data_IF_338060058332
#
_entry.id   IF_338060058332
#
_cell.length_a   1.000
_cell.length_b   1.000
_cell.length_c   1.000
_cell.angle_alpha   90.00
_cell.angle_beta   90.00
_cell.angle_gamma   90.00
#
_symmetry.space_group_name_H-M   'P 1'
#
loop_
_entity.id
_entity.type
_entity.pdbx_description
1 polymer ?
#
# COMPACT_ATOMS: atom_id res chain seq x y z
N UNK A 1 9.47 20.34 19.60
CA UNK A 1 10.32 19.36 20.81
C UNK A 1 9.70 17.80 20.39
N UNK A 2 10.54 17.29 19.71
CA UNK A 2 10.91 15.53 19.32
C UNK A 2 11.17 14.91 20.10
N UNK A 3 10.26 13.69 20.37
CA UNK A 3 10.39 12.25 21.00
C UNK A 3 11.39 11.52 20.82
N UNK A 4 11.81 10.44 21.56
CA UNK A 4 13.04 9.54 21.04
C UNK A 4 12.06 8.73 19.46
N UNK A 5 13.65 8.60 19.15
CA UNK A 5 13.20 7.59 18.01
C UNK A 5 12.84 6.15 18.69
N UNK A 6 11.70 5.44 17.91
CA UNK A 6 11.01 4.59 18.10
C UNK A 6 11.17 3.24 17.15
N UNK A 7 11.47 2.12 17.16
CA UNK A 7 11.65 1.35 16.57
C UNK A 7 10.29 0.10 16.91
N UNK A 8 9.62 -0.90 15.71
CA UNK A 8 9.00 -2.04 16.25
C UNK A 8 9.72 -3.29 15.59
N UNK A 9 9.50 -3.88 15.84
CA UNK A 9 10.01 -5.59 15.67
C UNK A 9 9.25 -6.39 15.42
N UNK A 10 9.33 -7.46 14.67
CA UNK A 10 8.48 -8.42 15.08
C UNK A 10 7.97 -9.09 13.66
N UNK A 11 6.93 -10.10 13.59
CA UNK A 11 6.33 -10.97 13.16
C UNK A 11 5.18 -10.61 12.34
N UNK A 12 4.57 -10.68 10.69
CA UNK A 12 3.41 -11.17 10.23
C UNK A 12 3.56 -12.58 9.95
N UNK A 13 2.20 -12.97 10.09
CA UNK A 13 1.81 -14.35 10.11
C UNK A 13 0.40 -14.30 8.58
N UNK A 14 0.91 -14.66 7.72
CA UNK A 14 -0.20 -15.02 6.91
C UNK A 14 -1.65 -15.53 7.37
N UNK A 15 -2.27 -15.13 7.20
CA UNK A 15 -3.76 -16.14 7.76
C UNK A 15 -4.74 -16.03 6.37
N UNK A 16 -4.01 -15.72 5.33
CA UNK A 16 -4.63 -16.15 3.73
C UNK A 16 -3.25 -15.91 2.52
N UNK A 17 -3.44 -16.59 1.81
CA UNK A 17 -2.15 -16.41 0.86
C UNK A 17 -2.07 -15.39 0.75
N UNK A 18 -0.51 -14.98 0.56
CA UNK A 18 -0.30 -13.44 0.19
C UNK A 18 0.36 -13.43 -1.04
N UNK A 19 -0.34 -12.78 -2.40
CA UNK A 19 0.42 -12.57 -3.36
C UNK A 19 1.31 -11.06 -3.43
N UNK A 20 2.13 -10.89 -4.24
CA UNK A 20 3.00 -9.74 -4.09
C UNK A 20 3.75 -9.57 -5.68
N UNK A 21 3.40 -9.33 -6.41
CA UNK A 21 3.29 -9.80 -8.02
C UNK A 21 4.34 -9.05 -8.49
N UNK A 22 5.54 -9.33 -9.45
CA UNK A 22 7.01 -8.77 -9.63
C UNK A 22 6.53 -8.49 -11.24
N UNK A 23 6.83 -9.85 -11.88
CA UNK A 23 7.08 -10.06 -13.42
C UNK A 23 5.73 -10.93 -13.71
N UNK A 24 5.56 -11.09 -15.06
CA UNK A 24 5.35 -12.26 -15.58
C UNK A 24 5.44 -12.93 -16.60
N UNK A 25 5.16 -14.36 -16.49
CA UNK A 25 5.44 -15.03 -17.21
C UNK A 25 5.08 -15.97 -17.81
N UNK A 26 4.42 -15.86 -19.07
CA UNK A 26 3.28 -16.41 -19.88
C UNK A 26 2.46 -15.97 -19.49
N UNK A 27 1.49 -16.90 -18.84
CA UNK A 27 0.28 -16.83 -17.61
C UNK A 27 0.68 -17.00 -16.66
N UNK A 28 1.56 -17.09 -15.83
CA UNK A 28 1.60 -16.95 -14.63
C UNK A 28 2.67 -15.86 -14.10
N UNK A 29 1.85 -15.04 -12.90
CA UNK A 29 2.19 -14.36 -12.32
C UNK A 29 3.43 -14.39 -11.16
N UNK A 30 4.41 -14.11 -11.04
CA UNK A 30 5.10 -14.55 -10.12
C UNK A 30 5.92 -13.27 -8.92
N UNK A 31 5.62 -13.90 -7.91
CA UNK A 31 6.20 -13.26 -6.45
C UNK A 31 7.69 -12.31 -6.49
N UNK A 32 7.64 -11.06 -6.36
CA UNK A 32 8.79 -10.46 -6.09
C UNK A 32 9.92 -11.34 -5.42
N UNK A 33 11.14 -11.22 -6.09
CA UNK A 33 12.25 -11.96 -5.05
C UNK A 33 13.35 -10.93 -5.22
N UNK A 34 14.41 -11.33 -4.34
CA UNK A 34 15.04 -10.74 -4.18
C UNK A 34 16.50 -11.79 -3.80
N UNK A 35 17.78 -11.03 -4.10
CA UNK A 35 19.15 -11.91 -4.14
C UNK A 35 19.66 -11.69 -2.99
N UNK A 36 19.75 -13.12 -2.19
CA UNK A 36 20.32 -13.27 -0.93
C UNK A 36 21.45 -13.70 -1.05
N UNK A 37 23.11 -13.18 -0.67
CA UNK A 37 24.17 -13.99 -0.08
C UNK A 37 23.98 -14.83 0.97
N UNK A 38 24.09 -16.04 0.79
CA UNK A 38 24.04 -17.16 1.95
C UNK A 38 25.32 -17.16 3.00
N UNK A 39 25.70 -17.69 3.83
CA UNK A 39 26.78 -18.01 4.54
C UNK A 39 27.66 -18.36 3.64
N UNK A 40 27.77 -19.47 2.51
CA UNK A 40 28.52 -20.24 2.05
C UNK A 40 28.90 -19.15 0.77
N UNK A 41 28.73 -18.40 0.69
CA UNK A 41 28.85 -17.47 -0.54
C UNK A 41 27.93 -17.38 -1.61
N UNK A 42 26.80 -17.72 -1.78
CA UNK A 42 26.37 -18.45 -2.80
C UNK A 42 25.03 -17.35 -2.84
N UNK A 43 24.77 -17.30 -4.31
CA UNK A 43 23.17 -16.35 -4.48
C UNK A 43 21.61 -17.12 -4.49
N UNK A 44 20.62 -16.88 -3.61
CA UNK A 44 19.83 -17.03 -4.03
C UNK A 44 18.59 -16.49 -4.08
N UNK A 45 17.65 -16.25 -5.07
CA UNK A 45 16.70 -15.88 -5.18
C UNK A 45 15.42 -16.24 -3.92
N UNK A 46 15.03 -15.42 -3.34
CA UNK A 46 14.32 -15.71 -2.54
C UNK A 46 12.61 -14.76 -2.17
N UNK A 47 11.69 -15.56 -2.17
CA UNK A 47 10.40 -14.26 -2.82
C UNK A 47 10.56 -13.60 -1.39
N UNK A 48 10.22 -12.30 -1.17
CA UNK A 48 9.80 -11.38 -0.29
C UNK A 48 8.47 -9.99 -0.62
N UNK A 49 8.01 -9.60 0.73
CA UNK A 49 7.10 -8.77 -0.03
C UNK A 49 7.84 -7.15 0.77
N UNK A 50 7.92 -6.35 -0.37
CA UNK A 50 8.67 -4.82 -0.67
C UNK A 50 8.49 -4.27 1.02
N UNK A 51 9.05 -3.67 1.77
CA UNK A 51 9.31 -2.55 2.61
C UNK A 51 7.92 -1.59 2.10
N UNK A 52 7.83 -1.34 0.78
CA UNK A 52 6.81 -0.40 0.05
C UNK A 52 5.56 -0.74 -0.28
N UNK A 53 5.36 -1.82 0.25
CA UNK A 53 3.90 -2.23 -0.46
C UNK A 53 3.44 -2.15 1.26
N UNK A 54 4.26 -2.54 2.51
CA UNK A 54 3.56 -2.40 3.82
C UNK A 54 3.54 -0.94 4.17
N UNK A 55 4.68 0.22 3.80
CA UNK A 55 4.59 1.17 3.86
C UNK A 55 3.34 1.71 3.14
N UNK A 56 3.40 1.11 2.07
CA UNK A 56 2.04 2.02 1.04
C UNK A 56 0.58 1.34 1.58
N UNK A 57 0.28 0.41 2.21
CA UNK A 57 -0.60 -0.21 3.59
C UNK A 57 -0.97 0.94 4.33
N UNK A 58 -0.01 1.01 5.46
CA UNK A 58 0.05 1.81 6.41
C UNK A 58 -0.41 3.52 6.44
N UNK A 59 -0.11 3.92 4.93
CA UNK A 59 -0.03 5.25 4.37
C UNK A 59 -1.73 5.59 4.03
N UNK A 60 -1.84 4.12 3.55
CA UNK A 60 -3.67 4.27 3.18
C UNK A 60 -4.70 4.14 4.42
N UNK A 61 -4.10 3.72 5.18
CA UNK A 61 -4.83 3.76 7.07
C UNK A 61 -4.96 4.82 7.34
N UNK A 62 -3.88 5.87 7.33
CA UNK A 62 -3.43 6.96 7.52
C UNK A 62 -4.20 8.05 6.94
N UNK A 63 -3.99 7.88 5.45
CA UNK A 63 -5.21 8.90 4.46
C UNK A 63 -6.27 8.97 5.27
N UNK A 64 -6.74 7.86 5.16
CA UNK A 64 -8.49 7.22 5.81
C UNK A 64 -8.32 7.99 7.00
N UNK A 65 -7.78 7.73 7.63
CA UNK A 65 -7.82 9.15 9.25
C UNK A 65 -8.04 9.85 9.30
N UNK A 66 -7.36 10.87 8.24
CA UNK A 66 -6.53 11.97 8.18
C UNK A 66 -7.96 12.44 7.13
N UNK A 67 -8.60 12.09 6.03
CA UNK A 67 -9.59 12.42 6.00
C UNK A 67 -11.19 12.12 6.97
N UNK A 68 -11.27 11.30 7.93
CA UNK A 68 -12.16 11.84 8.49
C UNK A 68 -11.93 12.91 9.38
N UNK A 69 -10.58 13.30 9.87
CA UNK A 69 -10.56 13.91 10.57
C UNK A 69 -10.61 15.89 9.91
N UNK A 70 -10.08 15.88 8.51
CA UNK A 70 -10.54 17.01 7.86
C UNK A 70 -11.82 17.28 7.12
N UNK A 71 -12.17 15.82 6.85
CA UNK A 71 -13.68 16.28 6.17
C UNK A 71 -13.43 17.23 5.09
N UNK A 72 -11.95 16.51 3.72
CA UNK A 72 -11.40 17.15 3.12
C UNK A 72 -12.31 16.53 1.44
N UNK A 73 -13.34 15.62 1.58
CA UNK A 73 -14.04 15.23 0.34
C UNK A 73 -14.99 16.05 -0.39
N UNK A 74 -14.54 16.19 -1.79
CA UNK A 74 -15.03 17.20 -2.28
C UNK A 74 -14.32 18.52 -2.03
N UNK A 75 -13.57 18.76 -1.50
CA UNK A 75 -12.63 20.22 -0.81
C UNK A 75 -11.32 20.05 -1.53
N UNK A 76 -10.41 19.07 -1.72
CA UNK A 76 -9.33 19.23 -1.68
C UNK A 76 -9.00 18.59 -3.77
N UNK A 77 -7.88 19.11 -3.70
CA UNK A 77 -7.25 18.86 -5.26
C UNK A 77 -7.00 17.58 -5.64
N UNK A 78 -7.22 16.82 -6.35
CA UNK A 78 -7.12 15.65 -6.34
C UNK A 78 -5.29 15.10 -6.55
N UNK A 79 -4.98 16.69 -7.07
CA UNK A 79 -3.18 16.19 -6.66
C UNK A 79 -2.58 16.03 -5.23
N UNK A 80 -3.26 17.26 -4.12
CA UNK A 80 -3.44 16.61 -3.10
C UNK A 80 -3.31 15.69 -2.48
N UNK A 81 -4.28 15.29 -2.56
CA UNK A 81 -5.13 13.87 -2.11
C UNK A 81 -4.31 12.80 -2.68
N UNK A 82 -3.88 13.05 -3.99
CA UNK A 82 -3.08 11.54 -4.54
C UNK A 82 -1.56 11.99 -3.79
N UNK A 83 -1.20 12.55 -3.28
CA UNK A 83 0.20 13.05 -2.63
C UNK A 83 0.08 12.45 -1.27
N UNK A 84 -1.25 12.78 -0.33
CA UNK A 84 -1.53 11.96 0.79
C UNK A 84 -1.23 10.72 0.84
N UNK A 85 -2.46 10.16 -0.17
CA UNK A 85 -2.56 8.53 -0.86
C UNK A 85 -1.46 7.91 -0.90
N UNK A 86 -1.40 8.43 -2.11
CA UNK A 86 0.07 7.64 -3.01
C UNK A 86 1.70 8.08 -2.54
N UNK A 87 1.58 9.53 -2.13
CA UNK A 87 2.97 10.01 -1.56
C UNK A 87 3.71 10.18 -2.90
N UNK A 88 2.96 10.36 -4.14
CA UNK A 88 4.06 10.85 -5.38
C UNK A 88 2.99 12.36 -5.99
N UNK A 89 3.64 12.81 -6.58
CA UNK A 89 2.83 14.42 -7.43
C UNK A 89 2.16 13.14 -9.07
N UNK A 90 0.97 13.83 -8.91
CA UNK A 90 0.19 13.87 -10.39
C UNK A 90 0.92 14.34 -11.67
N UNK A 91 1.25 15.65 -10.91
CA UNK A 91 1.60 16.66 -12.64
C UNK A 91 3.34 16.74 -12.18
N UNK A 92 4.14 16.79 -12.96
CA UNK A 92 5.27 17.57 -13.11
C UNK A 92 5.14 19.17 -12.68
N UNK A 93 4.96 19.96 -11.74
CA UNK A 93 4.62 21.01 -11.22
C UNK A 93 5.68 21.48 -11.24
N UNK A 94 5.89 23.15 -12.31
CA UNK A 94 6.90 23.67 -12.29
C UNK A 94 6.80 24.80 -11.29
N UNK A 95 6.29 24.61 -10.03
CA UNK A 95 6.01 25.31 -8.63
C UNK A 95 7.43 25.60 -8.40
N UNK A 96 7.97 27.00 -7.23
CA UNK A 96 8.51 27.06 -6.37
C UNK A 96 8.79 26.25 -5.23
N UNK A 97 9.77 25.77 -4.76
CA UNK A 97 10.43 24.56 -3.55
C UNK A 97 9.13 25.13 -2.96
N UNK A 98 8.85 24.18 -2.10
CA UNK A 98 8.24 24.78 -0.40
C UNK A 98 9.45 25.43 0.23
N UNK A 99 8.76 26.56 0.96
CA UNK A 99 9.80 27.27 2.02
C UNK A 99 9.90 26.15 2.86
N UNK A 100 10.98 26.31 3.83
CA UNK A 100 11.29 25.42 5.37
C UNK A 100 10.54 26.41 6.06
N UNK A 101 9.65 27.00 6.32
CA UNK A 101 8.71 27.74 7.28
C UNK A 101 7.25 27.09 6.59
N UNK A 102 6.54 26.70 5.29
CA UNK A 102 5.93 26.11 4.75
C UNK A 102 5.33 24.67 5.08
N UNK A 103 6.42 23.72 4.94
CA UNK A 103 7.18 22.78 5.09
C UNK A 103 7.10 22.27 6.38
N UNK A 104 7.03 22.88 7.31
CA UNK A 104 7.43 22.93 9.19
C UNK A 104 5.87 23.12 9.62
N UNK A 105 5.29 24.34 8.81
CA UNK A 105 3.32 24.29 8.93
C UNK A 105 2.34 23.34 8.19
N UNK A 106 2.93 22.97 7.29
CA UNK A 106 2.67 21.24 6.86
C UNK A 106 2.38 20.14 7.58
N UNK A 107 3.66 19.98 8.15
CA UNK A 107 3.48 18.71 8.75
C UNK A 107 3.08 18.97 10.55
N UNK A 108 3.07 20.55 11.11
CA UNK A 108 2.53 20.57 12.10
C UNK A 108 0.69 20.20 11.74
N UNK A 109 0.23 20.78 10.80
CA UNK A 109 -1.19 20.62 10.91
C UNK A 109 -1.96 19.11 10.34
N UNK A 110 -0.75 18.61 9.22
CA UNK A 110 -1.29 17.15 8.83
C UNK A 110 -0.03 16.20 8.65
N UNK A 111 0.01 15.23 10.19
CA UNK A 111 0.29 14.26 10.83
C UNK A 111 1.26 13.23 9.47
N UNK A 112 0.39 12.83 8.99
CA UNK A 112 0.38 12.59 7.34
C UNK A 112 1.37 12.56 6.61
N UNK A 113 1.48 14.01 6.40
CA UNK A 113 2.89 14.14 5.88
C UNK A 113 4.48 14.44 6.67
N UNK A 114 3.76 14.22 7.88
CA UNK A 114 5.06 14.24 9.04
C UNK A 114 5.55 12.56 9.01
N UNK A 115 4.92 11.83 9.43
CA UNK A 115 4.85 10.57 9.06
C UNK A 115 5.56 9.92 8.08
N UNK A 116 5.16 9.86 6.94
CA UNK A 116 5.02 9.35 5.75
C UNK A 116 5.62 9.80 4.35
N UNK A 117 5.83 11.45 4.89
CA UNK A 117 6.17 12.44 3.68
C UNK A 117 5.48 12.39 2.28
N UNK A 118 5.72 13.41 1.86
CA UNK A 118 5.19 13.57 -0.06
C UNK A 118 5.72 14.24 -0.91
N UNK A 119 5.31 13.83 -2.15
CA UNK A 119 6.03 14.72 -3.41
C UNK A 119 4.68 16.03 -3.75
N UNK A 120 5.25 17.12 -4.21
CA UNK A 120 4.74 18.00 -4.63
C UNK A 120 5.74 19.75 -3.93
N UNK A 121 5.06 20.57 -4.83
CA UNK A 121 5.96 21.44 -5.34
C UNK A 121 7.33 21.60 -5.96
N UNK A 122 7.56 20.83 -6.89
CA UNK A 122 8.88 20.30 -7.07
C UNK A 122 9.59 19.61 -5.79
N UNK A 123 9.29 19.08 -4.74
CA UNK A 123 10.34 19.02 -3.25
C UNK A 123 9.74 17.47 -3.11
N UNK A 124 10.73 16.89 -2.94
CA UNK A 124 10.09 15.58 -1.90
C UNK A 124 10.62 15.48 -0.53
N UNK A 125 9.32 15.66 -0.08
CA UNK A 125 9.43 15.89 1.71
C UNK A 125 9.34 14.40 2.01
N UNK A 126 10.63 14.21 3.42
CA UNK A 126 11.02 13.04 3.72
C UNK A 126 10.21 12.60 4.56
N UNK A 127 9.91 11.60 4.91
CA UNK A 127 9.01 11.06 6.26
C UNK A 127 9.70 10.50 7.47
N UNK A 128 9.32 10.59 8.27
CA UNK A 128 10.14 9.78 9.74
C UNK A 128 9.46 8.97 9.94
N UNK A 129 8.84 8.04 9.33
CA UNK A 129 9.04 6.35 8.97
C UNK A 129 9.47 5.37 8.35
N UNK A 130 10.59 4.78 8.58
CA UNK A 130 11.09 3.33 8.03
C UNK A 130 10.39 2.30 7.91
N UNK A 131 10.17 1.68 6.56
CA UNK A 131 9.74 0.18 7.11
C UNK A 131 11.22 -0.78 6.40
N UNK A 132 10.98 -1.66 7.10
CA UNK A 132 11.59 -2.80 6.54
C UNK A 132 11.20 -3.88 5.76
N UNK A 133 11.73 -4.71 4.64
CA UNK A 133 11.19 -5.81 4.05
C UNK A 133 11.00 -6.57 4.56
N UNK A 134 9.72 -7.63 4.29
CA UNK A 134 8.77 -8.47 4.92
C UNK A 134 9.45 -9.34 4.81
N UNK A 135 10.58 -10.11 5.25
CA UNK A 135 11.54 -11.19 4.52
C UNK A 135 10.40 -12.72 5.43
N UNK A 136 10.35 -13.59 4.43
CA UNK A 136 9.86 -14.85 4.85
C UNK A 136 10.73 -15.31 5.75
N UNK A 137 10.35 -16.72 7.02
CA UNK A 137 11.16 -17.50 7.65
C UNK A 137 11.19 -18.92 6.53
N UNK A 138 12.52 -19.03 5.76
CA UNK A 138 12.51 -19.76 5.11
C UNK A 138 14.33 -20.32 5.46
N UNK A 139 15.16 -21.20 5.31
CA UNK A 139 16.29 -22.11 5.08
C UNK A 139 17.10 -20.58 4.97
N UNK A 140 16.71 -20.32 4.08
CA UNK A 140 17.88 -19.30 3.36
C UNK A 140 17.86 -17.77 3.25
N UNK A 141 16.90 -17.68 4.30
CA UNK A 141 17.10 -16.06 5.41
C UNK A 141 16.85 -16.52 6.98
N UNK A 142 17.49 -17.56 7.65
CA UNK A 142 17.75 -18.06 8.86
C UNK A 142 18.77 -17.10 9.27
N UNK A 143 19.95 -16.99 8.30
CA UNK A 143 21.22 -16.29 9.10
C UNK A 143 20.71 -14.59 9.11
N UNK A 144 19.52 -14.25 8.49
CA UNK A 144 19.05 -12.89 8.68
C UNK A 144 17.84 -12.76 9.72
N UNK A 145 16.68 -13.62 10.16
CA UNK A 145 15.73 -13.87 11.00
C UNK A 145 16.08 -14.40 11.39
N UNK A 146 17.04 -15.26 12.21
CA UNK A 146 16.99 -16.28 13.50
C UNK A 146 16.08 -17.04 13.74
N UNK A 147 15.39 -17.08 12.77
CA UNK A 147 13.91 -17.96 12.70
C UNK A 147 13.95 -19.66 13.06
N UNK A 148 15.06 -20.30 12.70
CA UNK A 148 15.21 -21.46 12.31
C UNK A 148 14.40 -22.26 11.62
N UNK A 149 13.85 -21.65 10.39
CA UNK A 149 13.14 -22.29 9.52
C UNK A 149 13.65 -23.65 8.81
N UNK A 150 12.59 -24.32 8.97
CA UNK A 150 13.25 -25.65 7.91
C UNK A 150 12.74 -25.77 6.55
N UNK A 151 11.85 -25.08 6.47
CA UNK A 151 11.58 -25.06 4.82
C UNK A 151 11.98 -24.47 3.87
N UNK A 152 12.31 -24.85 3.05
CA UNK A 152 12.86 -24.08 2.04
C UNK A 152 12.23 -22.69 0.84
N UNK A 153 13.02 -21.65 0.57
CA UNK A 153 12.38 -21.05 -0.24
C UNK A 153 11.64 -21.12 -1.49
N UNK A 154 11.90 -22.12 -2.15
CA UNK A 154 11.65 -23.42 -3.37
C UNK A 154 10.12 -24.13 -3.14
N UNK A 155 10.26 -24.21 -1.85
CA UNK A 155 8.81 -25.22 -1.37
C UNK A 155 7.89 -23.99 -0.65
N UNK A 156 8.53 -22.90 -0.41
CA UNK A 156 7.51 -21.86 0.69
C UNK A 156 6.39 -21.15 -0.32
N UNK A 157 6.65 -21.43 -1.94
CA UNK A 157 5.64 -20.76 -2.61
C UNK A 157 4.50 -21.99 -2.88
N UNK A 158 3.30 -21.31 -3.53
CA UNK A 158 2.26 -22.23 -4.23
C UNK A 158 2.07 -21.54 -5.48
N UNK A 159 1.22 -21.82 -6.52
CA UNK A 159 0.73 -21.62 -7.71
C UNK A 159 -0.90 -21.49 -7.51
N UNK A 160 -1.69 -20.86 -7.18
CA UNK A 160 -3.22 -20.66 -7.54
C UNK A 160 -3.22 -20.41 -8.74
N UNK A 161 -4.74 -20.85 -9.28
CA UNK A 161 -5.19 -21.04 -10.40
C UNK A 161 -6.58 -20.11 -10.55
N UNK A 162 -6.66 -19.33 -11.51
CA UNK A 162 -7.66 -18.15 -11.36
C UNK A 162 -8.79 -18.49 -13.07
N UNK A 163 -9.76 -18.32 -12.53
CA UNK A 163 -10.54 -18.68 -14.26
C UNK A 163 -11.66 -17.49 -14.01
N UNK A 164 -11.57 -16.44 -14.61
CA UNK A 164 -12.27 -14.96 -15.60
C UNK A 164 -12.97 -15.83 -16.48
N UNK A 165 -14.49 -15.83 -16.55
CA UNK A 165 -15.90 -16.47 -17.55
C UNK A 165 -15.74 -15.02 -18.01
N UNK A 166 -16.14 -14.76 -19.11
CA UNK A 166 -16.54 -13.74 -19.72
C UNK A 166 -17.80 -14.04 -19.83
N UNK A 167 -18.82 -13.22 -19.33
CA UNK A 167 -20.53 -13.96 -19.55
C UNK A 167 -21.00 -12.66 -20.75
N UNK A 168 -20.26 -12.04 -21.23
CA UNK A 168 -20.80 -11.00 -21.86
C UNK A 168 -21.60 -11.89 -23.47
N UNK A 169 -20.95 -12.71 -23.82
CA UNK A 169 -21.81 -13.64 -24.82
C UNK A 169 -23.52 -14.42 -24.13
N UNK A 170 -23.58 -14.67 -23.07
CA UNK A 170 -24.61 -15.21 -22.44
C UNK A 170 -25.23 -14.14 -21.95
N UNK A 171 -25.72 -12.68 -22.01
CA UNK A 171 -26.09 -11.37 -21.59
C UNK A 171 -26.88 -11.14 -23.10
N UNK A 172 -27.82 -10.82 -23.30
CA UNK A 172 -28.14 -8.93 -24.08
C UNK A 172 -27.98 -8.16 -23.89
N UNK A 173 -26.62 -7.81 -23.85
CA UNK A 173 -26.10 -6.21 -23.56
C UNK A 173 -27.02 -5.23 -24.52
N UNK A 174 -27.00 -5.03 -25.71
CA UNK A 174 -28.07 -4.35 -26.68
C UNK A 174 -28.86 -3.45 -26.05
N UNK A 175 -29.76 -4.38 -25.51
CA UNK A 175 -30.45 -3.62 -24.25
C UNK A 175 -30.24 -2.46 -23.65
N UNK A 176 -28.89 -2.03 -23.26
CA UNK A 176 -28.04 -0.82 -22.42
C UNK A 176 -27.55 -0.17 -23.53
N UNK A 177 -27.16 -0.62 -24.76
CA UNK A 177 -26.39 0.71 -25.76
C UNK A 177 -27.47 0.93 -26.28
N UNK A 178 -27.53 2.37 -26.76
CA UNK A 178 -28.18 2.80 -27.87
C UNK A 178 -28.05 2.49 -29.31
N UNK A 179 -28.95 1.80 -29.19
CA UNK A 179 -28.79 0.35 -30.72
C UNK A 179 -28.59 0.98 -32.08
N UNK A 180 -29.06 2.72 -32.41
CA UNK A 180 -29.10 2.87 -33.62
C UNK A 180 -27.20 2.83 -33.85
N UNK A 181 -27.12 3.28 -33.40
CA UNK A 181 -25.19 3.51 -33.98
C UNK A 181 -24.26 2.28 -34.57
N UNK A 182 -24.92 0.92 -33.45
CA UNK A 182 -24.27 0.04 -33.34
C UNK A 182 -25.35 -1.18 -34.60
N UNK A 183 -26.23 -0.69 -34.77
CA UNK A 183 -26.97 -1.80 -35.98
C UNK A 183 -26.83 -0.53 -37.15
N UNK A 184 -26.33 0.24 -37.45
CA UNK A 184 -26.47 0.37 -38.76
C UNK A 184 -25.09 2.06 -38.65
N UNK A 185 -24.26 1.27 -39.89
CA UNK A 185 -23.39 2.40 -39.93
C UNK A 185 -23.46 3.75 -40.35
N UNK A 186 -22.66 4.51 -40.50
CA UNK A 186 -22.94 5.86 -40.73
C UNK A 186 -23.70 6.40 -42.17
N UNK A 187 -24.08 5.11 -42.81
CA UNK A 187 -24.48 5.24 -44.32
C UNK A 187 -26.21 4.51 -43.99
N UNK A 188 -26.55 4.04 -42.53
CA UNK A 188 -28.04 3.62 -42.37
C UNK A 188 -27.81 2.11 -43.10
N UNK A 189 -27.16 1.70 -43.53
CA UNK A 189 -27.05 0.29 -44.22
C UNK A 189 -27.48 -0.59 -42.81
N UNK A 190 -27.83 -1.53 -42.74
CA UNK A 190 -28.08 -2.56 -41.70
C UNK A 190 -26.55 -3.81 -41.70
N UNK A 191 -25.82 -3.07 -40.48
CA UNK A 191 -24.52 -4.03 -40.24
C UNK A 191 -25.43 -5.61 -40.07
N UNK A 192 -24.32 -6.45 -40.23
CA UNK A 192 -24.74 -7.62 -40.17
C UNK A 192 -24.43 -7.73 -38.34
N UNK A 193 -25.24 -8.69 -38.13
CA UNK A 193 -24.86 -8.81 -36.10
C UNK A 193 -24.08 -9.42 -35.83
N UNK A 194 -23.15 -8.66 -35.02
CA UNK A 194 -21.74 -8.95 -34.26
C UNK A 194 -21.77 -10.95 -34.77
N UNK A 195 -20.94 -11.47 -34.76
CA UNK A 195 -21.04 -12.94 -34.40
C UNK A 195 -20.89 -13.38 -32.85
N UNK A 196 -21.95 -13.78 -31.89
CA UNK A 196 -21.84 -14.05 -30.55
C UNK A 196 -19.86 -14.46 -30.52
N UNK A 197 -19.44 -13.62 -29.69
CA UNK A 197 -18.51 -14.02 -29.26
C UNK A 197 -18.34 -15.28 -28.20
N UNK A 198 -17.57 -16.34 -28.77
CA UNK A 198 -17.65 -17.43 -27.84
C UNK A 198 -17.22 -17.15 -26.47
N UNK A 199 -17.43 -17.26 -26.08
CA UNK A 199 -17.11 -17.05 -24.25
C UNK A 199 -15.74 -17.60 -23.99
N UNK A 200 -15.04 -15.98 -23.38
CA UNK A 200 -13.33 -17.23 -23.62
C UNK A 200 -13.29 -17.32 -22.56
N UNK A 201 -13.04 -18.45 -21.42
CA UNK A 201 -12.46 -18.74 -20.40
C UNK A 201 -11.31 -18.11 -20.23
N UNK A 202 -10.31 -17.41 -19.76
CA UNK A 202 -9.06 -16.63 -19.44
C UNK A 202 -8.81 -17.51 -18.18
N UNK A 203 -7.82 -18.59 -18.12
CA UNK A 203 -7.38 -18.91 -16.86
C UNK A 203 -5.94 -18.33 -16.64
N UNK A 204 -5.57 -17.68 -15.87
CA UNK A 204 -4.31 -17.49 -14.92
C UNK A 204 -3.98 -18.03 -13.83
N UNK A 205 -2.37 -18.09 -13.82
CA UNK A 205 -1.86 -18.52 -12.56
C UNK A 205 -1.46 -17.51 -11.80
N UNK A 206 -1.13 -17.64 -10.34
CA UNK A 206 -0.79 -16.19 -9.60
C UNK A 206 0.49 -17.08 -8.65
N UNK A 207 1.34 -16.97 -8.74
CA UNK A 207 2.58 -17.40 -7.52
C UNK A 207 2.34 -16.57 -6.08
N UNK A 208 2.07 -17.18 -4.89
CA UNK A 208 1.45 -16.90 -4.08
C UNK A 208 2.56 -17.21 -2.49
N UNK A 209 2.43 -16.73 -1.66
CA UNK A 209 2.98 -17.05 -0.37
C UNK A 209 1.83 -18.12 0.21
N UNK A 210 1.73 -19.40 1.05
CA UNK A 210 0.85 -20.05 1.50
C UNK A 210 -0.02 -19.54 3.29
N UNK A 211 -0.93 -19.77 3.38
CA UNK A 211 -1.61 -19.67 4.59
C UNK A 211 -0.08 -20.27 5.71
N UNK A 212 0.22 -19.34 6.74
CA UNK A 212 0.72 -19.79 7.72
C UNK A 212 2.30 -19.33 7.66
N UNK A 213 2.61 -19.29 6.56
CA UNK A 213 3.94 -18.41 6.32
C UNK A 213 4.08 -17.33 6.79
N UNK A 214 5.37 -17.34 8.21
CA UNK A 214 5.51 -16.10 8.80
C UNK A 214 6.86 -15.41 8.58
N UNK A 215 6.38 -14.20 8.39
CA UNK A 215 7.32 -13.22 8.08
C UNK A 215 8.16 -11.99 9.20
N UNK A 216 9.76 -11.80 9.65
CA UNK A 216 10.20 -10.81 10.14
C UNK A 216 9.88 -9.65 9.33
N UNK A 217 10.05 -8.56 10.22
CA UNK A 217 9.90 -7.14 9.38
C UNK A 217 10.01 -6.15 10.46
N UNK A 218 10.16 -4.84 10.36
CA UNK A 218 10.26 -3.90 11.41
C UNK A 218 10.09 -2.70 10.64
N UNK A 219 9.60 -2.00 11.74
CA UNK A 219 9.39 -0.02 11.64
C UNK A 219 10.10 0.78 12.10
N UNK A 220 10.06 1.91 11.81
CA UNK A 220 11.30 2.84 12.62
C UNK A 220 10.45 3.96 12.79
N UNK A 221 10.32 4.94 13.38
CA UNK A 221 9.55 6.24 13.55
C UNK A 221 10.97 7.36 14.17
N UNK A 222 11.71 8.09 13.32
CA UNK A 222 12.41 8.76 13.45
C UNK A 222 12.66 9.98 14.29
N UNK A 223 12.80 10.43 15.65
CA UNK A 223 12.24 11.86 16.12
C UNK A 223 11.07 11.90 15.82
N UNK A 224 9.81 11.51 15.83
CA UNK A 224 8.49 12.33 15.81
C UNK A 224 8.19 13.15 16.62
N UNK A 225 7.79 14.14 16.24
CA UNK A 225 6.52 15.08 16.98
C UNK A 225 5.95 14.37 18.24
N UNK A 226 5.13 14.66 19.11
CA UNK A 226 4.05 14.44 20.04
C UNK A 226 2.89 14.07 18.76
N UNK A 227 2.56 15.11 18.15
CA UNK A 227 1.11 14.52 17.09
C UNK A 227 1.77 13.64 15.82
N UNK A 228 2.77 13.52 15.25
CA UNK A 228 3.40 12.75 14.96
C UNK A 228 3.50 11.18 14.99
N UNK A 229 3.58 10.99 16.42
CA UNK A 229 3.51 9.83 17.12
C UNK A 229 2.33 9.54 17.59
N UNK A 230 1.55 10.35 18.03
CA UNK A 230 -0.10 10.25 18.27
C UNK A 230 -0.82 9.35 17.20
N UNK A 231 -0.58 10.22 15.91
CA UNK A 231 -0.92 9.97 14.59
C UNK A 231 -0.39 8.25 14.27
N UNK A 232 0.84 8.10 14.57
CA UNK A 232 1.18 7.12 14.01
C UNK A 232 0.73 5.58 14.59
N UNK A 233 0.56 5.76 16.34
CA UNK A 233 -0.32 4.75 16.70
C UNK A 233 -1.39 4.35 16.24
N UNK A 234 -2.06 5.36 15.91
CA UNK A 234 -3.34 5.21 15.40
C UNK A 234 -3.49 4.08 14.53
N UNK A 235 -2.64 4.84 13.82
CA UNK A 235 -2.47 3.93 12.10
C UNK A 235 -2.06 2.87 12.41
N UNK A 236 -1.42 2.54 13.13
CA UNK A 236 -0.88 1.06 13.75
C UNK A 236 -1.43 0.13 13.55
N UNK A 237 -2.64 0.82 15.20
CA UNK A 237 -3.87 0.03 15.72
C UNK A 237 -4.87 -0.48 14.71
N UNK A 238 -5.36 0.59 14.04
CA UNK A 238 -6.27 0.32 12.99
C UNK A 238 -5.86 -0.29 11.95
N UNK A 239 -4.58 -0.22 11.57
CA UNK A 239 -4.02 -1.60 10.35
C UNK A 239 -3.98 -3.05 11.18
N UNK A 240 -3.32 -3.05 12.24
CA UNK A 240 -3.50 -4.10 12.87
C UNK A 240 -4.93 -5.22 13.20
N UNK A 241 -5.72 -4.11 13.11
CA UNK A 241 -7.30 -4.60 13.48
C UNK A 241 -7.63 -5.58 12.40
N UNK A 242 -7.26 -5.55 10.94
CA UNK A 242 -7.66 -5.33 9.75
C UNK A 242 -6.59 -5.52 8.99
N UNK A 243 -5.52 -5.63 9.03
CA UNK A 243 -4.14 -6.47 8.53
C UNK A 243 -4.13 -7.02 7.15
N UNK A 244 -4.05 -5.94 6.43
CA UNK A 244 -3.58 -6.29 4.69
C UNK A 244 -2.22 -6.25 4.06
N UNK A 245 -1.65 -7.33 3.42
CA UNK A 245 -0.12 -7.02 2.80
C UNK A 245 -0.23 -7.55 1.54
N UNK A 246 0.55 -7.33 0.27
CA UNK A 246 0.18 -7.45 -0.96
C UNK A 246 -0.94 -6.95 -1.68
N UNK A 247 -0.87 -7.78 -2.67
CA UNK A 247 -1.79 -6.74 -3.46
C UNK A 247 -3.43 -8.35 -3.59
N UNK A 248 -4.12 -8.14 -4.37
CA UNK A 248 -5.09 -9.14 -4.99
C UNK A 248 -6.04 -9.18 -3.70
N UNK A 249 -6.41 -8.05 -2.64
CA UNK A 249 -6.76 -8.02 -1.04
C UNK A 249 -8.51 -8.39 -1.17
N UNK A 250 -9.06 -7.67 -2.76
CA UNK A 250 -10.65 -7.49 -3.08
C UNK A 250 -11.22 -9.40 -3.37
N UNK A 251 -9.93 -10.15 -3.08
CA UNK A 251 -10.62 -11.19 -3.47
C UNK A 251 -9.88 -12.32 -2.73
N UNK A 252 -9.64 -12.40 -1.27
CA UNK A 252 -9.11 -12.65 -0.19
C UNK A 252 -7.60 -12.83 0.00
N UNK A 253 -6.65 -12.35 -0.93
CA UNK A 253 -5.49 -12.56 -0.63
C UNK A 253 -5.07 -11.44 0.35
N UNK A 254 -3.98 -11.88 0.75
CA UNK A 254 -2.97 -10.55 2.14
C UNK A 254 -3.59 -10.48 3.40
N UNK A 255 -4.05 -11.18 3.98
CA UNK A 255 -4.86 -11.23 5.23
C UNK A 255 -3.40 -11.75 6.52
N UNK A 256 -2.96 -10.78 7.09
CA UNK A 256 -2.38 -11.12 8.26
C UNK A 256 -2.37 -10.88 9.42
N UNK A 257 -1.75 -11.73 10.54
CA UNK A 257 -2.08 -11.23 11.66
C UNK A 257 -0.54 -10.52 12.00
N UNK A 258 -0.19 -9.47 12.93
CA UNK A 258 0.52 -8.70 13.19
C UNK A 258 1.24 -8.65 14.77
N UNK A 259 2.36 -8.77 15.05
CA UNK A 259 2.97 -9.23 16.28
C UNK A 259 4.00 -8.25 16.04
N UNK A 260 4.06 -6.85 16.58
CA UNK A 260 5.33 -6.26 16.31
C UNK A 260 5.24 -5.84 17.78
N UNK A 261 6.58 -5.42 18.82
CA UNK A 261 7.22 -4.85 19.78
C UNK A 261 7.83 -3.38 19.63
N UNK A 262 7.67 -2.67 20.23
CA UNK A 262 8.56 -1.57 20.16
C UNK A 262 9.19 -1.33 21.14
N UNK A 263 10.26 -0.43 21.00
CA UNK A 263 11.60 -0.42 21.63
C UNK A 263 12.21 1.03 21.39
N UNK A 264 12.36 1.93 22.33
CA UNK A 264 11.70 2.18 23.40
C UNK A 264 10.16 2.46 23.40
N UNK A 265 8.87 1.71 24.33
CA UNK A 265 7.81 1.68 24.35
C UNK A 265 7.30 2.87 24.36
N UNK A 266 6.50 3.74 23.57
CA UNK A 266 6.24 5.21 23.26
C UNK A 266 5.16 5.25 24.54
N UNK A 267 5.39 6.72 24.83
CA UNK A 267 4.27 7.04 26.42
C UNK A 267 3.29 6.70 26.70
N UNK A 268 2.80 5.99 27.55
CA UNK A 268 1.38 5.87 27.61
C UNK A 268 0.47 6.98 28.06
N UNK A 269 1.19 8.05 28.55
CA UNK A 269 -0.31 9.42 28.75
C UNK A 269 0.80 10.28 28.03
N UNK A 270 -0.23 11.49 27.82
CA UNK A 270 0.57 13.18 27.64
C UNK A 270 0.45 12.99 25.94
N UNK A 271 0.27 11.90 25.33
CA UNK A 271 0.47 12.56 23.74
C UNK A 271 -1.03 12.90 23.50
N UNK A 272 -0.87 14.10 22.38
CA UNK A 272 -2.30 15.34 21.89
C UNK A 272 -2.91 14.04 21.07
N UNK A 273 -4.79 14.45 21.55
CA UNK A 273 -5.26 13.79 20.81
C UNK A 273 -5.03 15.09 18.87
N UNK A 274 -4.46 13.97 18.18
CA UNK A 274 -4.40 14.31 16.94
C UNK A 274 -5.63 14.57 16.50
N UNK A 275 -6.52 13.65 16.60
CA UNK A 275 -7.90 14.19 15.39
C UNK A 275 -8.19 15.44 15.88
N UNK A 276 -8.60 15.64 17.28
CA UNK A 276 -8.95 17.03 17.74
C UNK A 276 -8.57 17.94 17.07
N UNK A 277 -6.56 18.02 17.15
CA UNK A 277 -5.76 18.65 16.85
C UNK A 277 -6.02 19.04 15.53
N UNK A 278 -6.15 18.18 14.59
CA UNK A 278 -5.86 18.37 13.34
C UNK A 278 -7.53 18.72 12.66
N UNK A 279 -8.26 18.67 12.91
CA UNK A 279 -9.80 19.15 12.79
C UNK A 279 -10.19 20.40 13.64
N UNK A 280 -9.67 20.77 14.45
CA UNK A 280 -9.69 22.33 14.62
C UNK A 280 -8.86 23.27 14.12
N UNK A 281 -8.36 22.83 12.71
CA UNK A 281 -7.15 23.74 11.98
C UNK A 281 -7.33 23.00 10.81
N UNK A 282 -8.70 22.53 10.09
CA UNK A 282 -9.06 22.02 9.24
C UNK A 282 -9.19 23.04 8.33
N UNK A 283 -9.09 23.84 8.26
CA UNK A 283 -9.37 24.85 6.96
C UNK A 283 -7.98 25.51 6.06
N UNK A 284 -7.04 25.46 7.64
CA UNK A 284 -5.76 26.11 7.55
C UNK A 284 -4.76 24.63 6.93
N UNK A 285 -5.36 23.43 7.40
CA UNK A 285 -4.29 22.09 6.51
C UNK A 285 -4.75 22.33 5.30
N UNK A 286 -6.19 22.13 4.60
CA UNK A 286 -6.53 22.32 3.76
C UNK A 286 -6.06 23.18 2.69
N UNK A 287 -5.64 24.68 3.26
CA UNK A 287 -5.24 25.57 2.49
C UNK A 287 -3.27 25.30 2.51
N UNK A 288 -3.12 24.58 3.36
CA UNK A 288 -1.43 24.10 2.99
C UNK A 288 -1.16 23.01 1.95
N UNK A 289 -2.14 22.22 2.17
CA UNK A 289 -1.87 20.88 1.37
C UNK A 289 -2.69 21.36 -0.17
N UNK A 290 -3.30 22.60 -0.11
CA UNK A 290 -3.47 22.98 -2.02
C UNK A 290 -1.90 23.50 -2.44
N UNK A 291 -1.54 23.80 -1.52
CA UNK A 291 0.01 24.71 -2.17
C UNK A 291 0.89 23.91 -2.21
N UNK A 292 0.68 22.37 -2.50
CA UNK A 292 1.56 21.11 -2.82
C UNK A 292 1.41 20.90 -4.17
N UNK A 293 0.96 21.47 -4.73
CA UNK A 293 0.17 20.92 -6.23
C UNK A 293 0.58 21.95 -6.74
#
# INVERSE_FOLDING_TARGET
>A
MTLPTTRWDGTLTAMSSISHASDTRGTITLLRRELIVQPGGQLVHVPIVSGNTLRGRLRRVGEELVRGALGYEGRLQPAAAHALRGGGSLAKTSHEPLSGSRLALLRELVPQIGVFGAAGGGTIIDGALAVGKVVPHVVETNHITGAGATVSAFSATQIEAYTRQDDAGSHDFTAVAPTADLLFGADGDPQPAPKPEASQQMRFNVETFPVGTVFSTWLRLHRPSPLELAFFLDVLDTFTRDARLGGRIAIGHGQVRVNLSPDPAPPAVGLPDWRATTAARANEALDALAGLT
#
